data_IF_114236817241
#
_entry.id   IF_114236817241
#
_cell.length_a   1.000
_cell.length_b   1.000
_cell.length_c   1.000
_cell.angle_alpha   90.00
_cell.angle_beta   90.00
_cell.angle_gamma   90.00
#
_symmetry.space_group_name_H-M   'P 1'
#
loop_
_entity.id
_entity.type
_entity.pdbx_description
1 polymer ?
#
# COMPACT_ATOMS: atom_id res chain seq x y z
N UNK A 1 17.59 -87.51 0.22
CA UNK A 1 17.85 -87.68 -1.30
C UNK A 1 17.79 -86.59 -2.50
N UNK A 2 18.94 -85.82 -2.79
CA UNK A 2 18.68 -85.25 -4.24
C UNK A 2 17.78 -83.64 -4.25
N UNK A 3 18.06 -82.62 -4.45
CA UNK A 3 18.80 -81.97 -5.06
C UNK A 3 17.81 -81.06 -5.76
N UNK A 4 18.06 -80.22 -5.91
CA UNK A 4 18.44 -79.05 -6.51
C UNK A 4 18.25 -78.70 -8.02
N UNK A 5 17.26 -77.70 -7.72
CA UNK A 5 17.33 -76.68 -9.21
C UNK A 5 17.15 -74.56 -8.68
N UNK A 6 18.22 -74.45 -8.49
CA UNK A 6 18.07 -72.88 -8.56
C UNK A 6 17.12 -72.41 -9.69
N UNK A 7 15.99 -71.45 -9.62
CA UNK A 7 15.57 -70.72 -10.64
C UNK A 7 15.79 -68.81 -10.37
N UNK A 8 17.15 -68.57 -10.58
CA UNK A 8 17.78 -67.28 -10.67
C UNK A 8 16.68 -66.42 -11.72
N UNK A 9 15.75 -65.40 -11.09
CA UNK A 9 14.98 -64.82 -11.52
C UNK A 9 15.64 -63.31 -11.24
N UNK A 10 16.20 -62.71 -12.00
CA UNK A 10 16.88 -61.01 -11.31
C UNK A 10 15.75 -59.97 -11.47
N UNK A 11 15.04 -59.63 -10.31
CA UNK A 11 14.94 -58.46 -10.28
C UNK A 11 15.93 -57.13 -10.73
N UNK A 12 16.22 -56.99 -11.88
CA UNK A 12 16.51 -55.56 -12.31
C UNK A 12 15.98 -54.42 -11.30
N UNK A 13 16.62 -53.94 -11.09
CA UNK A 13 15.83 -52.22 -9.62
C UNK A 13 16.18 -51.48 -11.30
N UNK A 14 14.93 -50.96 -11.98
CA UNK A 14 14.88 -50.25 -12.92
C UNK A 14 15.19 -48.65 -11.84
N UNK A 15 16.07 -48.51 -12.04
CA UNK A 15 16.84 -46.89 -11.19
C UNK A 15 15.56 -46.04 -11.50
N UNK A 16 14.71 -45.69 -10.92
CA UNK A 16 13.96 -44.77 -11.89
C UNK A 16 14.58 -43.38 -12.08
N UNK A 17 15.06 -43.25 -13.45
CA UNK A 17 15.30 -41.56 -13.56
C UNK A 17 14.90 -40.45 -12.86
N UNK A 18 15.80 -39.51 -12.30
CA UNK A 18 14.83 -38.39 -11.80
C UNK A 18 13.88 -37.50 -12.71
N UNK A 19 12.66 -37.35 -12.45
CA UNK A 19 12.14 -36.45 -13.18
C UNK A 19 12.85 -35.42 -13.59
N UNK A 20 13.14 -34.91 -14.75
CA UNK A 20 13.42 -33.53 -15.61
C UNK A 20 13.18 -32.51 -14.78
N UNK A 21 13.75 -31.71 -13.90
CA UNK A 21 13.51 -30.73 -12.65
C UNK A 21 12.19 -29.73 -13.81
N UNK A 22 11.25 -29.69 -13.49
CA UNK A 22 10.42 -28.22 -14.18
C UNK A 22 11.41 -27.07 -14.24
N UNK A 23 11.65 -26.65 -15.01
CA UNK A 23 12.47 -25.18 -15.01
C UNK A 23 11.53 -24.24 -13.82
N UNK A 24 12.06 -24.13 -12.76
CA UNK A 24 11.19 -23.37 -11.98
C UNK A 24 10.90 -21.60 -12.99
N UNK A 25 10.52 -21.70 -13.53
CA UNK A 25 10.03 -19.60 -13.74
C UNK A 25 9.49 -19.38 -12.41
N UNK A 26 9.90 -18.04 -11.86
CA UNK A 26 8.90 -17.56 -11.01
C UNK A 26 7.54 -17.44 -11.75
N UNK A 27 6.42 -17.58 -11.01
CA UNK A 27 4.94 -17.59 -11.71
C UNK A 27 5.14 -15.78 -12.38
N UNK A 28 5.08 -15.27 -13.39
CA UNK A 28 4.73 -14.39 -14.23
C UNK A 28 3.93 -13.97 -13.94
N UNK A 29 3.22 -13.67 -13.39
CA UNK A 29 1.44 -12.88 -12.95
C UNK A 29 1.51 -12.09 -14.84
N UNK A 30 0.37 -12.54 -15.54
CA UNK A 30 0.42 -12.08 -16.70
C UNK A 30 0.16 -9.76 -16.48
N UNK A 31 1.07 -9.65 -17.28
CA UNK A 31 1.72 -8.95 -17.68
C UNK A 31 0.30 -7.50 -16.67
N UNK A 32 -0.69 -7.95 -17.13
CA UNK A 32 -2.34 -7.19 -16.84
C UNK A 32 -2.74 -7.57 -15.84
N UNK A 33 -2.38 -8.17 -15.19
CA UNK A 33 -3.30 -8.44 -13.78
C UNK A 33 -2.24 -7.89 -12.20
N UNK A 34 -1.67 -7.32 -12.53
CA UNK A 34 -0.38 -6.06 -11.76
C UNK A 34 -1.75 -5.57 -10.80
N UNK A 35 -2.26 -5.90 -9.31
CA UNK A 35 -3.06 -5.03 -9.04
C UNK A 35 -2.03 -4.26 -7.97
N UNK A 36 -2.72 -2.81 -8.39
CA UNK A 36 -2.13 -1.70 -7.89
C UNK A 36 -2.91 -1.23 -6.58
N UNK A 37 -2.41 -1.19 -5.55
CA UNK A 37 -2.53 -0.65 -4.33
C UNK A 37 -3.31 0.86 -4.06
N UNK A 38 -4.67 0.65 -3.73
CA UNK A 38 -5.57 1.71 -3.71
C UNK A 38 -5.59 2.74 -2.46
N UNK A 39 -4.22 2.44 -1.43
CA UNK A 39 -4.38 3.03 -0.80
C UNK A 39 -3.27 4.76 -0.93
N UNK A 40 -4.43 5.22 -0.39
CA UNK A 40 -4.60 6.38 -0.06
C UNK A 40 -3.41 7.78 0.32
N UNK A 41 -2.76 6.85 0.76
CA UNK A 41 -1.09 7.65 1.28
C UNK A 41 -0.24 6.52 0.90
N UNK A 42 0.98 7.38 0.35
CA UNK A 42 2.09 6.12 -0.16
C UNK A 42 3.34 5.99 1.62
N UNK A 43 2.98 6.88 2.30
CA UNK A 43 3.63 6.65 3.79
C UNK A 43 3.46 7.24 5.37
N UNK A 44 3.64 6.14 5.96
CA UNK A 44 2.79 6.73 7.34
C UNK A 44 4.11 7.21 8.11
N UNK A 45 4.22 8.18 8.68
CA UNK A 45 4.55 8.94 9.74
C UNK A 45 4.17 8.77 11.07
N UNK A 46 5.35 8.27 12.00
CA UNK A 46 4.94 7.89 13.60
C UNK A 46 5.63 8.64 14.20
N UNK A 47 5.17 9.70 15.32
CA UNK A 47 5.82 10.29 16.10
C UNK A 47 4.95 10.26 17.42
N UNK A 48 6.69 10.71 18.26
CA UNK A 48 5.80 10.97 19.65
C UNK A 48 5.71 12.38 20.05
N UNK A 49 5.05 13.17 20.58
CA UNK A 49 5.44 14.49 21.47
C UNK A 49 5.06 14.63 22.77
N UNK A 50 6.50 14.41 23.79
CA UNK A 50 6.55 14.60 25.13
C UNK A 50 5.71 16.25 25.33
N UNK A 51 5.31 16.56 25.95
CA UNK A 51 4.51 18.01 26.69
C UNK A 51 4.65 18.15 27.66
N UNK A 52 4.52 19.54 28.89
CA UNK A 52 4.08 19.80 29.93
C UNK A 52 2.98 19.18 30.69
N UNK A 53 2.14 20.45 29.96
CA UNK A 53 0.78 20.62 30.35
C UNK A 53 -0.37 19.69 29.22
N UNK A 54 -0.98 18.71 28.89
CA UNK A 54 -1.85 18.46 27.65
C UNK A 54 -2.55 19.00 27.39
N UNK A 55 -3.50 19.74 27.88
CA UNK A 55 -4.79 19.95 28.26
C UNK A 55 -4.22 21.64 27.21
N UNK A 56 -3.68 22.27 27.99
CA UNK A 56 -3.06 23.70 26.89
C UNK A 56 -2.08 23.65 25.81
N UNK A 57 -1.63 22.16 25.60
CA UNK A 57 -0.64 22.33 24.47
C UNK A 57 -2.16 21.99 23.13
N UNK A 58 -2.76 20.62 23.64
CA UNK A 58 -3.66 20.16 22.27
C UNK A 58 -4.05 21.16 21.72
N UNK A 59 -4.70 21.98 22.24
CA UNK A 59 -5.40 22.98 21.09
C UNK A 59 -4.38 23.93 20.08
N UNK A 60 -3.24 23.88 20.71
CA UNK A 60 -1.81 24.19 20.06
C UNK A 60 -1.08 23.30 18.79
N UNK A 61 -1.24 21.99 19.35
CA UNK A 61 -0.53 20.76 18.39
C UNK A 61 -1.44 20.98 17.26
N UNK A 62 -3.27 21.29 17.50
CA UNK A 62 -4.01 20.83 16.38
C UNK A 62 -4.11 22.18 15.64
N UNK A 63 -4.14 23.29 16.33
CA UNK A 63 -3.73 24.36 15.46
C UNK A 63 -2.10 24.37 14.63
N UNK A 64 -1.38 23.86 14.76
CA UNK A 64 -0.18 23.64 14.28
C UNK A 64 -0.49 22.85 13.11
N UNK A 65 -1.47 21.85 13.34
CA UNK A 65 -1.54 20.74 12.10
C UNK A 65 -2.49 21.20 10.99
N UNK A 66 -3.54 22.44 11.23
CA UNK A 66 -4.39 23.01 10.59
C UNK A 66 -3.37 24.26 9.95
N UNK A 67 -2.32 24.30 10.05
CA UNK A 67 -1.55 25.53 9.31
C UNK A 67 -0.66 24.35 8.33
N UNK A 68 -0.73 23.42 8.29
CA UNK A 68 0.17 22.74 8.04
C UNK A 68 -0.71 22.22 7.21
N UNK A 69 -1.92 22.62 6.59
CA UNK A 69 -3.01 22.12 6.12
C UNK A 69 -2.94 20.52 6.34
N UNK A 70 -3.06 20.02 7.41
CA UNK A 70 -2.91 18.51 8.19
C UNK A 70 -4.52 19.18 8.35
N UNK A 71 -5.46 17.48 8.48
CA UNK A 71 -6.71 17.72 8.84
C UNK A 71 -6.78 16.15 9.53
N UNK A 72 -7.85 15.60 10.88
CA UNK A 72 -7.90 14.81 11.23
C UNK A 72 -8.50 13.65 10.00
N UNK A 73 -8.25 12.27 10.64
CA UNK A 73 -8.58 11.65 9.72
C UNK A 73 -9.97 10.75 10.47
N UNK A 74 -10.44 11.20 11.63
CA UNK A 74 -11.43 11.09 12.26
C UNK A 74 -12.34 12.30 13.56
N UNK A 75 -13.36 12.48 13.84
CA UNK A 75 -13.33 13.51 14.97
C UNK A 75 -12.66 13.18 16.06
N UNK A 76 -11.87 14.30 16.96
CA UNK A 76 -10.96 14.40 18.11
C UNK A 76 -11.79 13.34 19.07
N UNK A 77 -13.08 13.30 19.42
CA UNK A 77 -13.14 12.48 20.30
C UNK A 77 -13.28 10.87 20.26
N UNK A 78 -13.08 10.62 19.23
CA UNK A 78 -12.81 9.67 18.47
C UNK A 78 -11.32 8.65 18.79
N UNK A 79 -10.21 9.81 18.86
CA UNK A 79 -9.60 9.07 18.93
C UNK A 79 -8.76 8.38 20.40
N UNK A 80 -8.02 7.23 20.60
CA UNK A 80 -7.59 6.85 22.02
C UNK A 80 -7.09 8.05 22.68
N UNK A 81 -7.73 8.65 24.43
CA UNK A 81 -6.99 9.04 25.23
C UNK A 81 -6.83 8.14 26.56
N UNK A 82 -6.02 8.17 27.13
CA UNK A 82 -5.52 7.89 28.09
C UNK A 82 -5.46 8.95 29.30
N UNK A 83 -6.62 9.09 30.21
CA UNK A 83 -6.61 9.80 31.60
C UNK A 83 -5.49 9.51 32.93
N UNK A 84 -4.86 8.11 32.67
CA UNK A 84 -3.85 7.49 33.63
C UNK A 84 -2.41 7.99 32.70
N UNK A 85 -1.89 7.98 31.52
CA UNK A 85 -1.02 8.47 31.02
C UNK A 85 -0.82 9.77 30.48
N UNK A 86 -1.75 10.73 30.61
CA UNK A 86 -2.30 12.07 30.34
C UNK A 86 -1.87 11.83 28.36
N UNK A 87 -2.47 11.19 27.38
CA UNK A 87 -1.86 10.75 26.54
C UNK A 87 -3.42 10.89 25.36
N UNK A 88 -2.95 11.57 24.19
CA UNK A 88 -3.97 11.94 22.99
C UNK A 88 -3.38 11.29 21.86
N UNK A 89 -3.76 10.04 21.29
CA UNK A 89 -3.67 9.65 19.94
C UNK A 89 -4.46 10.45 18.68
N UNK A 90 -3.57 11.10 18.13
CA UNK A 90 -3.70 11.46 16.53
C UNK A 90 -3.53 10.73 15.64
N UNK A 91 -4.25 10.70 14.18
CA UNK A 91 -3.80 10.14 13.06
C UNK A 91 -4.44 11.21 12.18
N UNK A 92 -3.67 12.09 11.22
CA UNK A 92 -3.81 13.16 10.43
C UNK A 92 -2.91 12.59 8.81
N UNK A 93 -4.29 13.59 7.90
CA UNK A 93 -3.68 13.33 6.66
C UNK A 93 -2.96 14.82 6.65
N UNK A 94 -2.02 15.14 6.10
CA UNK A 94 -0.94 16.24 6.14
C UNK A 94 -0.10 16.30 4.64
N UNK A 95 -0.18 17.45 3.65
CA UNK A 95 0.41 17.16 2.34
C UNK A 95 1.77 17.13 2.62
N UNK A 96 2.53 16.09 1.79
CA UNK A 96 3.87 15.84 2.11
C UNK A 96 4.81 17.08 2.47
N UNK A 97 4.35 18.15 1.66
CA UNK A 97 5.33 19.32 1.07
C UNK A 97 5.12 19.88 2.76
N UNK A 98 4.32 20.05 3.59
CA UNK A 98 3.63 20.24 4.84
C UNK A 98 3.72 19.44 6.31
N UNK A 99 4.36 18.45 5.94
CA UNK A 99 4.80 17.39 6.74
C UNK A 99 5.88 17.93 7.22
N UNK A 100 6.96 17.94 7.19
CA UNK A 100 8.24 18.43 7.57
C UNK A 100 8.31 20.10 8.45
N UNK A 101 7.94 20.91 7.53
CA UNK A 101 7.47 22.11 8.51
C UNK A 101 6.44 21.69 9.79
N UNK A 102 5.77 21.04 9.73
CA UNK A 102 5.29 20.85 10.60
C UNK A 102 5.27 20.00 12.49
N UNK A 103 6.64 19.03 11.71
CA UNK A 103 7.58 18.63 12.70
C UNK A 103 8.24 19.25 13.16
N UNK A 104 8.82 20.30 12.30
CA UNK A 104 9.47 21.42 13.52
C UNK A 104 9.14 22.46 14.24
N UNK A 105 7.62 22.60 13.73
CA UNK A 105 6.38 23.53 14.73
C UNK A 105 6.19 22.91 15.96
N UNK A 106 6.06 21.56 16.03
CA UNK A 106 5.57 20.43 17.07
C UNK A 106 7.05 20.42 17.89
N UNK A 107 8.21 20.34 17.83
CA UNK A 107 9.42 20.76 18.31
C UNK A 107 9.28 21.67 19.46
N UNK A 108 8.31 22.98 18.65
CA UNK A 108 8.48 24.37 19.69
C UNK A 108 8.06 23.99 20.81
N UNK A 109 6.79 23.08 20.96
CA UNK A 109 5.87 22.88 21.78
C UNK A 109 6.16 21.94 22.73
N UNK A 110 6.79 20.93 22.86
CA UNK A 110 8.03 20.17 23.61
C UNK A 110 8.43 19.12 22.71
N UNK A 111 9.29 18.12 23.48
CA UNK A 111 10.27 17.28 22.77
C UNK A 111 9.93 16.79 22.04
N UNK A 112 10.44 15.94 20.92
CA UNK A 112 9.32 15.19 19.73
C UNK A 112 11.06 14.99 19.11
N UNK A 113 11.27 13.54 19.03
CA UNK A 113 12.45 12.67 18.06
C UNK A 113 11.85 12.41 16.75
N UNK A 114 12.61 12.32 15.85
CA UNK A 114 11.96 12.32 14.02
C UNK A 114 11.29 11.13 14.02
N UNK A 115 10.38 11.32 13.21
CA UNK A 115 9.22 10.73 12.97
C UNK A 115 9.40 9.47 12.26
N UNK A 116 9.30 8.47 12.90
CA UNK A 116 9.69 7.25 12.14
C UNK A 116 8.93 7.05 10.52
N UNK A 117 9.26 7.01 9.48
CA UNK A 117 8.72 7.56 7.92
C UNK A 117 8.80 5.85 7.75
N UNK A 118 7.32 5.17 7.35
CA UNK A 118 7.45 3.84 6.62
C UNK A 118 6.48 4.44 5.21
N UNK A 119 7.16 3.13 4.40
CA UNK A 119 6.09 3.31 2.69
C UNK A 119 4.86 2.17 3.52
N UNK A 120 3.85 2.77 3.11
CA UNK A 120 2.32 1.74 3.26
C UNK A 120 2.18 0.48 1.73
N UNK A 121 2.58 1.25 0.95
CA UNK A 121 2.62 0.48 -0.36
C UNK A 121 3.88 0.48 -1.26
N UNK A 122 3.81 -0.31 -2.38
CA UNK A 122 4.78 0.12 -3.28
C UNK A 122 4.26 1.05 -4.12
N UNK A 123 5.35 2.06 -4.23
CA UNK A 123 5.17 3.23 -5.71
C UNK A 123 4.33 2.84 -6.62
N UNK A 124 3.12 3.38 -6.58
CA UNK A 124 2.55 3.06 -7.89
C UNK A 124 3.24 3.65 -9.10
N UNK A 125 3.41 3.18 -10.47
CA UNK A 125 4.43 3.61 -11.32
C UNK A 125 3.22 4.00 -11.96
N UNK A 126 2.94 5.43 -12.21
CA UNK A 126 2.09 6.11 -12.32
C UNK A 126 1.97 6.35 -14.02
N UNK A 127 3.65 6.69 -14.90
CA UNK A 127 3.68 6.72 -15.78
C UNK A 127 3.39 5.25 -16.59
N UNK A 128 3.47 3.95 -15.94
CA UNK A 128 2.94 3.13 -16.96
C UNK A 128 1.49 2.60 -16.76
N UNK A 129 0.65 3.32 -15.49
CA UNK A 129 -0.36 2.83 -15.93
C UNK A 129 -1.48 4.04 -16.47
N UNK A 130 -0.58 5.34 -16.93
CA UNK A 130 -1.17 6.56 -17.81
C UNK A 130 -1.00 5.90 -19.19
N UNK A 131 0.10 5.18 -19.77
CA UNK A 131 0.17 4.30 -20.37
C UNK A 131 -0.44 3.42 -20.91
N UNK A 132 -1.09 2.80 -20.30
CA UNK A 132 -1.80 1.70 -19.82
C UNK A 132 -3.53 1.99 -20.72
N UNK A 133 -3.66 3.12 -19.68
CA UNK A 133 -4.75 3.59 -19.86
C UNK A 133 -5.41 4.37 -21.45
N UNK A 134 -3.96 5.06 -22.07
CA UNK A 134 -4.18 5.79 -23.40
C UNK A 134 -4.06 4.08 -24.30
N UNK A 135 -3.21 3.56 -24.09
CA UNK A 135 -3.43 1.88 -24.99
C UNK A 135 -5.17 1.81 -25.13
N UNK A 136 -5.31 1.17 -24.17
CA UNK A 136 -6.36 0.81 -23.95
C UNK A 136 -7.47 1.85 -24.15
N UNK A 137 -7.80 2.93 -24.20
CA UNK A 137 -8.66 4.05 -24.89
C UNK A 137 -8.48 3.52 -25.83
N UNK A 138 -7.03 4.10 -26.71
CA UNK A 138 -7.08 3.68 -28.06
C UNK A 138 -7.35 2.57 -28.86
N UNK A 139 -6.92 1.30 -28.25
CA UNK A 139 -7.39 0.09 -28.69
C UNK A 139 -9.17 -0.06 -28.83
N UNK A 140 -9.68 0.46 -27.78
CA UNK A 140 -11.35 0.56 -27.81
C UNK A 140 -11.94 1.17 -29.13
N UNK A 141 -11.31 2.50 -29.06
CA UNK A 141 -11.18 3.13 -30.68
C UNK A 141 -11.77 2.46 -31.44
N UNK A 142 -10.61 1.81 -31.94
CA UNK A 142 -9.67 0.89 -33.16
C UNK A 142 -10.73 -0.29 -33.33
N UNK A 143 -10.66 -0.62 -32.42
CA UNK A 143 -11.97 -2.30 -32.13
C UNK A 143 -13.43 -1.98 -31.78
N UNK A 144 -13.49 -0.64 -31.88
CA UNK A 144 -15.13 -0.51 -31.58
C UNK A 144 -16.18 -1.40 -31.89
N UNK A 145 -16.12 -1.68 -33.77
CA UNK A 145 -17.00 -2.57 -34.03
C UNK A 145 -16.98 -4.06 -33.48
N UNK A 146 -15.46 -4.73 -32.87
CA UNK A 146 -15.34 -5.91 -33.58
C UNK A 146 -15.84 -6.26 -31.64
N UNK A 147 -15.83 -5.04 -30.70
CA UNK A 147 -15.87 -5.01 -29.08
C UNK A 147 -17.41 -5.22 -28.92
N UNK A 148 -18.46 -4.12 -30.71
CA UNK A 148 -19.59 -4.26 -29.80
C UNK A 148 -20.55 -6.04 -30.69
N UNK A 149 -19.72 -6.62 -30.99
CA UNK A 149 -20.16 -8.11 -31.56
C UNK A 149 -19.96 -8.81 -30.07
N UNK A 150 -18.90 -8.64 -29.18
CA UNK A 150 -18.93 -9.62 -28.12
C UNK A 150 -18.74 -8.26 -27.07
N UNK A 151 -20.40 -8.36 -26.52
CA UNK A 151 -20.78 -7.52 -24.91
C UNK A 151 -19.56 -7.69 -24.02
N UNK A 152 -19.60 -8.98 -23.50
CA UNK A 152 -18.80 -9.24 -22.61
C UNK A 152 -17.06 -9.23 -22.55
N UNK A 153 -16.63 -8.94 -23.48
CA UNK A 153 -15.60 -8.06 -23.73
C UNK A 153 -15.72 -6.43 -23.88
N UNK A 154 -16.06 -6.28 -24.20
CA UNK A 154 -16.68 -4.75 -23.80
C UNK A 154 -16.85 -4.14 -22.67
N UNK A 155 -17.54 -4.80 -21.67
CA UNK A 155 -17.80 -4.89 -20.08
C UNK A 155 -16.57 -4.75 -19.62
N UNK A 156 -15.97 -6.04 -19.91
CA UNK A 156 -14.45 -6.12 -19.13
C UNK A 156 -13.56 -4.95 -19.25
N UNK A 157 -13.40 -4.84 -20.89
CA UNK A 157 -12.49 -3.56 -21.23
C UNK A 157 -12.97 -2.41 -20.65
N UNK A 158 -14.37 -2.00 -20.28
CA UNK A 158 -14.93 -0.98 -19.30
C UNK A 158 -14.27 -1.04 -18.24
N UNK A 159 -14.79 -2.35 -17.28
CA UNK A 159 -14.16 -2.07 -15.85
C UNK A 159 -12.80 -1.78 -15.68
N UNK A 160 -11.97 -2.62 -16.52
CA UNK A 160 -10.69 -2.30 -16.31
C UNK A 160 -9.94 -0.80 -16.49
N UNK A 161 -10.94 -0.02 -17.57
CA UNK A 161 -10.29 1.21 -18.08
C UNK A 161 -10.79 2.24 -16.41
N UNK A 162 -12.14 1.99 -16.30
CA UNK A 162 -12.60 2.45 -14.81
C UNK A 162 -12.09 2.14 -13.56
N UNK A 163 -10.96 1.03 -13.25
CA UNK A 163 -10.24 0.39 -12.49
C UNK A 163 -8.93 1.53 -12.33
N UNK A 164 -8.14 1.20 -13.59
CA UNK A 164 -6.93 1.95 -14.20
C UNK A 164 -7.59 3.58 -13.81
N UNK A 165 -8.16 4.03 -13.98
CA UNK A 165 -8.32 5.75 -14.21
C UNK A 165 -8.58 6.23 -12.38
N UNK A 166 -9.33 5.02 -11.64
CA UNK A 166 -9.73 4.89 -10.61
C UNK A 166 -7.91 4.89 -9.38
N UNK A 167 -7.38 4.20 -9.82
CA UNK A 167 -5.89 3.75 -9.43
C UNK A 167 -4.97 5.07 -9.79
N UNK A 168 -5.08 5.96 -11.19
CA UNK A 168 -4.56 6.81 -11.36
C UNK A 168 -4.47 7.90 -10.21
N UNK A 169 -5.90 8.18 -10.26
CA UNK A 169 -6.43 9.34 -9.25
C UNK A 169 -5.50 9.00 -7.64
N UNK A 170 -6.19 7.74 -7.14
CA UNK A 170 -5.30 7.63 -6.23
C UNK A 170 -4.20 7.60 -6.19
N UNK A 171 -3.18 7.16 -6.74
CA UNK A 171 -1.60 7.20 -6.68
C UNK A 171 -1.35 8.60 -6.82
N UNK A 172 -2.24 9.20 -7.96
CA UNK A 172 -1.55 10.72 -7.70
C UNK A 172 -2.17 11.86 -6.12
N UNK A 173 -2.77 11.26 -5.81
CA UNK A 173 -3.38 12.00 -4.53
C UNK A 173 -2.33 11.53 -3.46
N UNK A 174 -2.38 10.02 -3.32
CA UNK A 174 -1.71 9.71 -2.22
C UNK A 174 0.27 9.72 -2.75
N UNK A 175 0.46 10.10 -3.55
CA UNK A 175 1.91 11.10 -3.54
C UNK A 175 1.95 12.60 -2.76
N UNK A 176 0.91 13.03 -3.06
CA UNK A 176 0.50 14.21 -2.55
C UNK A 176 0.42 14.72 -1.00
N UNK A 177 0.12 13.38 -0.06
CA UNK A 177 -0.23 13.68 1.29
C UNK A 177 0.44 12.16 1.82
N UNK A 178 0.60 12.46 3.39
CA UNK A 178 1.22 11.63 4.07
C UNK A 178 -0.09 11.24 5.23
N UNK A 179 0.17 9.90 5.70
CA UNK A 179 -0.60 9.65 7.08
C UNK A 179 0.25 9.44 8.22
N UNK A 180 0.29 10.61 9.13
CA UNK A 180 1.07 10.95 10.10
C UNK A 180 0.41 10.96 11.29
N UNK A 181 0.89 9.84 12.40
CA UNK A 181 0.24 9.36 13.49
C UNK A 181 0.86 9.63 14.68
N UNK A 182 0.20 10.97 14.96
CA UNK A 182 1.13 11.56 16.50
C UNK A 182 0.42 10.86 18.04
N UNK A 183 1.29 10.37 18.81
CA UNK A 183 1.01 10.77 19.97
C UNK A 183 1.51 11.79 20.95
N UNK A 184 0.65 12.21 21.90
CA UNK A 184 0.98 13.07 22.47
C UNK A 184 0.83 13.02 23.90
N UNK A 185 1.66 13.38 24.76
CA UNK A 185 1.74 12.32 25.91
C UNK A 185 2.21 13.90 27.37
N UNK A 186 1.82 13.99 27.79
CA UNK A 186 1.64 15.27 29.46
C UNK A 186 2.85 14.60 30.18
N UNK A 187 3.83 15.41 30.54
CA UNK A 187 4.44 14.33 31.83
C UNK A 187 4.01 14.83 33.30
#
# INVERSE_FOLDING_TARGET
MNALRLVVLGAAFAAAAPAPSAPSFPPREPYWLKTYSTASHQESWNAELSVGDLDKVLPQVLKAVEKGGGKLTQPLQTFPASGTDRSQQLSLTIPKKGAEPLVKRLRKLGEMRDPLKRPLAPPVPIDEVRAKISRLMKEKIERASALSQVPAAAEASEEILEHLLLVEAVAARAEAFVLFNLTVRGR
#
